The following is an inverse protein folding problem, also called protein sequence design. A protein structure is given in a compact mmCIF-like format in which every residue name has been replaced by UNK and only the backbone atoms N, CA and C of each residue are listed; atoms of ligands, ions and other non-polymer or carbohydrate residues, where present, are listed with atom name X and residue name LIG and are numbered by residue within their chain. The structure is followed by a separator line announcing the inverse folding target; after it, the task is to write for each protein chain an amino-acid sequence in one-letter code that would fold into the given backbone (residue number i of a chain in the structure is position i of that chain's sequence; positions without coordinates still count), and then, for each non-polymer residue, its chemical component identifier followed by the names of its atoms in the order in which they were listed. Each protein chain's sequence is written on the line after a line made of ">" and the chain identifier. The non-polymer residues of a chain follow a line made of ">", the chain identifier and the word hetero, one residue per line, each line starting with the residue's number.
data_IF_194539353104
#
_entry.id   IF_194539353104
#
_cell.length_a   1.000
_cell.length_b   1.000
_cell.length_c   1.000
_cell.angle_alpha   90.00
_cell.angle_beta   90.00
_cell.angle_gamma   90.00
#
_symmetry.space_group_name_H-M   'P 1'
#
loop_
_entity.id
_entity.type
_entity.pdbx_description
1 polymer ?
#
# COMPACT_ATOMS: atom_id res chain seq x y z
N UNK A 1 -23.21 -3.14 1.66
CA UNK A 1 -22.57 -4.32 2.55
C UNK A 1 -22.20 -5.61 1.86
N UNK A 2 -20.86 -5.66 2.70
CA UNK A 2 -20.85 -7.05 2.75
C UNK A 2 -21.65 -8.24 2.59
N UNK A 3 -22.27 -8.28 3.52
CA UNK A 3 -23.94 -9.08 3.27
C UNK A 3 -24.33 -8.97 2.16
N UNK A 4 -24.04 -8.59 1.51
CA UNK A 4 -25.36 -8.13 -0.10
C UNK A 4 -26.34 -7.70 0.46
N UNK A 5 -26.52 -6.78 1.71
CA UNK A 5 -27.58 -5.70 1.80
C UNK A 5 -27.31 -4.80 1.56
N UNK A 6 -28.08 -3.89 0.40
CA UNK A 6 -28.20 -2.34 0.28
C UNK A 6 -28.25 -1.73 1.37
N UNK A 7 -27.94 -0.25 1.12
CA UNK A 7 -27.88 0.67 1.87
C UNK A 7 -29.16 1.21 1.23
N UNK A 8 -29.80 2.26 2.50
CA UNK A 8 -30.54 3.01 2.46
C UNK A 8 -29.83 4.58 2.17
N UNK A 9 -30.25 5.35 1.05
CA UNK A 9 -30.26 6.54 1.03
C UNK A 9 -29.86 7.67 1.93
N UNK A 10 -29.44 8.65 2.40
CA UNK A 10 -27.86 8.39 2.44
C UNK A 10 -27.06 8.09 3.25
N UNK A 11 -26.00 7.26 2.26
CA UNK A 11 -25.34 6.60 3.70
C UNK A 11 -24.60 7.40 4.51
N UNK A 12 -24.63 7.30 5.96
CA UNK A 12 -24.07 7.93 6.74
C UNK A 12 -23.17 6.93 7.76
N UNK A 13 -21.86 7.86 8.06
CA UNK A 13 -21.16 7.06 9.75
C UNK A 13 -21.84 6.23 10.75
N UNK A 14 -23.12 6.84 10.68
CA UNK A 14 -24.18 5.72 11.76
C UNK A 14 -24.91 4.56 11.47
N UNK A 15 -24.58 3.90 9.82
CA UNK A 15 -25.26 2.94 9.06
C UNK A 15 -24.42 2.62 8.23
N UNK A 16 -23.21 3.17 7.96
CA UNK A 16 -21.95 2.25 7.36
C UNK A 16 -21.38 1.43 8.13
N UNK A 17 -21.38 0.42 7.48
CA UNK A 17 -20.46 -0.50 7.67
C UNK A 17 -18.34 -0.33 7.60
N UNK A 18 -18.35 -0.64 8.72
CA UNK A 18 -16.50 -0.41 8.87
C UNK A 18 -15.78 -1.21 8.66
N UNK A 19 -14.72 -1.27 7.45
CA UNK A 19 -14.00 -2.26 7.03
C UNK A 19 -12.75 -2.20 8.37
N UNK A 20 -12.22 -1.02 8.57
CA UNK A 20 -11.42 -0.94 9.75
C UNK A 20 -11.62 0.53 10.98
N UNK A 21 -12.03 0.52 11.83
CA UNK A 21 -11.88 1.28 13.12
C UNK A 21 -10.59 2.56 12.97
N UNK A 22 -10.38 2.91 12.56
CA UNK A 22 -8.84 3.97 13.14
C UNK A 22 -9.11 5.03 13.93
N UNK A 23 -8.26 5.42 15.17
CA UNK A 23 -8.40 6.50 16.06
C UNK A 23 -7.90 7.85 14.38
N UNK A 24 -8.07 8.91 15.39
CA UNK A 24 -7.56 10.11 14.44
C UNK A 24 -6.57 10.10 15.08
N UNK A 25 -5.49 11.31 14.40
CA UNK A 25 -4.21 11.24 14.42
C UNK A 25 -3.21 10.62 14.49
N UNK A 26 -3.71 8.86 14.06
CA UNK A 26 -2.89 7.87 13.70
C UNK A 26 -1.85 7.91 12.28
N UNK A 27 -1.45 8.86 11.53
CA UNK A 27 -0.72 9.60 10.58
C UNK A 27 -1.12 8.66 9.28
N UNK A 28 -2.81 8.04 9.47
CA UNK A 28 -3.15 7.98 7.83
C UNK A 28 -3.88 9.22 7.30
N UNK A 29 -3.76 9.19 6.01
CA UNK A 29 -3.71 10.48 5.08
C UNK A 29 -3.95 9.89 3.48
N UNK A 30 -5.43 10.30 3.22
CA UNK A 30 -5.38 9.92 1.91
C UNK A 30 -5.58 8.34 1.36
N UNK A 31 -4.67 8.35 0.37
CA UNK A 31 -4.69 7.15 -0.61
C UNK A 31 -4.39 5.60 0.20
N UNK A 32 -5.22 4.73 -0.13
CA UNK A 32 -4.81 3.41 -0.61
C UNK A 32 -5.23 2.96 -1.89
N UNK A 33 -4.61 1.27 -1.58
CA UNK A 33 -4.95 1.06 -2.85
C UNK A 33 -5.81 0.02 -2.33
N UNK A 34 -6.69 -0.64 -3.29
CA UNK A 34 -7.77 -1.39 -3.21
C UNK A 34 -7.43 -2.45 -4.41
N UNK A 35 -7.47 -3.72 -3.98
CA UNK A 35 -7.65 -5.69 -4.87
C UNK A 35 -8.47 -6.35 -4.30
N UNK A 36 -8.93 -7.28 -5.27
CA UNK A 36 -10.25 -8.37 -4.54
C UNK A 36 -9.55 -9.73 -5.01
N UNK A 37 -9.92 -10.35 -4.25
CA UNK A 37 -9.39 -12.18 -4.85
C UNK A 37 -10.62 -12.49 -5.42
N UNK A 38 -10.69 -14.28 -5.77
CA UNK A 38 -11.49 -14.33 -7.23
C UNK A 38 -13.07 -14.48 -6.42
N UNK A 39 -13.55 -14.26 -5.60
CA UNK A 39 -14.59 -14.45 -4.79
C UNK A 39 -15.02 -12.97 -4.92
N UNK A 40 -14.31 -12.02 -5.09
CA UNK A 40 -14.41 -10.67 -4.91
C UNK A 40 -15.06 -9.56 -3.48
N UNK A 41 -13.13 -10.73 -2.41
CA UNK A 41 -13.51 -9.81 -1.43
C UNK A 41 -12.14 -9.02 -1.24
N UNK A 42 -12.41 -8.21 -0.64
CA UNK A 42 -11.68 -6.41 -1.04
C UNK A 42 -10.47 -7.04 0.01
N UNK A 43 -9.25 -6.46 -0.28
CA UNK A 43 -8.20 -6.32 0.27
C UNK A 43 -7.76 -4.51 -0.11
N UNK A 44 -7.57 -4.24 0.99
CA UNK A 44 -7.36 -2.90 1.42
C UNK A 44 -5.72 -2.19 1.96
N UNK A 45 -4.76 -1.75 0.77
CA UNK A 45 -3.36 -1.70 1.59
C UNK A 45 -3.26 -0.17 2.11
N UNK A 46 -2.84 0.13 2.86
CA UNK A 46 -2.77 1.06 3.30
C UNK A 46 -1.70 1.29 4.65
N UNK A 47 -1.24 2.56 5.38
CA UNK A 47 -0.27 2.70 6.19
C UNK A 47 -0.63 3.49 7.86
N UNK A 48 -0.35 3.22 8.92
CA UNK A 48 -1.26 3.65 9.82
C UNK A 48 -0.17 3.27 11.45
N UNK A 49 -0.22 4.42 12.66
CA UNK A 49 0.73 4.14 13.61
C UNK A 49 -0.68 3.78 14.57
N UNK A 50 -0.62 2.63 15.37
CA UNK A 50 -1.15 2.01 16.59
C UNK A 50 -1.37 2.93 17.51
N UNK A 51 -2.23 2.83 18.55
CA UNK A 51 -1.87 3.99 19.55
C UNK A 51 -1.40 4.19 20.46
N UNK A 52 -0.51 2.84 20.71
CA UNK A 52 0.72 2.34 21.53
C UNK A 52 2.04 2.43 20.75
N UNK A 53 2.15 3.04 20.09
CA UNK A 53 3.47 3.26 18.87
C UNK A 53 3.34 4.33 18.03
N UNK A 54 4.52 5.19 18.20
CA UNK A 54 4.52 6.41 17.42
C UNK A 54 5.12 6.45 15.86
N UNK A 55 5.40 4.54 15.69
CA UNK A 55 5.90 4.61 14.27
C UNK A 55 4.83 3.78 13.51
N UNK A 56 4.65 4.52 12.15
CA UNK A 56 3.36 4.22 10.98
C UNK A 56 4.07 2.65 10.50
N UNK A 57 3.25 2.15 10.40
CA UNK A 57 3.22 0.42 9.67
C UNK A 57 2.73 0.51 8.39
N UNK A 58 3.33 -0.40 7.56
CA UNK A 58 2.51 -0.95 6.33
C UNK A 58 1.52 -2.41 7.59
N UNK A 59 0.41 -1.85 6.29
CA UNK A 59 -0.84 -2.65 6.94
C UNK A 59 -2.08 -3.14 6.14
N UNK A 60 -2.34 -4.38 6.02
CA UNK A 60 -3.72 -4.58 5.16
C UNK A 60 -4.76 -5.23 6.13
N UNK A 61 -5.73 -4.56 5.33
CA UNK A 61 -7.08 -4.71 5.52
C UNK A 61 -7.69 -5.90 4.90
N UNK A 62 -8.58 -6.52 5.21
CA UNK A 62 -9.45 -7.31 4.01
C UNK A 62 -10.74 -7.97 4.69
N UNK A 63 -11.15 -8.64 3.77
CA UNK A 63 -12.08 -9.28 4.16
C UNK A 63 -12.46 -10.63 3.89
N UNK A 64 -12.70 -11.57 4.51
CA UNK A 64 -12.43 -12.92 4.18
C UNK A 64 -13.54 -13.81 3.71
N UNK A 65 -14.18 -13.00 3.36
CA UNK A 65 -16.11 -14.01 3.16
C UNK A 65 -17.29 -14.08 4.54
N UNK A 66 -16.71 -13.93 5.49
CA UNK A 66 -17.11 -13.49 6.67
C UNK A 66 -16.84 -12.24 7.71
N UNK A 67 -16.03 -11.45 7.97
CA UNK A 67 -15.23 -10.80 8.66
C UNK A 67 -14.25 -9.67 7.81
N UNK A 68 -14.21 -8.48 8.84
CA UNK A 68 -13.02 -7.98 8.18
C UNK A 68 -12.05 -8.11 9.47
N UNK A 69 -10.77 -8.02 8.83
CA UNK A 69 -9.34 -8.33 9.30
C UNK A 69 -8.22 -6.98 9.30
N UNK A 70 -7.46 -7.03 9.81
CA UNK A 70 -6.19 -5.98 9.93
C UNK A 70 -4.56 -6.38 10.46
N UNK A 71 -3.83 -6.31 9.31
CA UNK A 71 -2.77 -7.13 9.89
C UNK A 71 -1.51 -6.31 9.64
N UNK A 72 -0.42 -6.01 10.20
CA UNK A 72 0.86 -5.87 9.82
C UNK A 72 1.56 -6.18 9.20
N UNK A 73 2.55 -5.40 7.99
CA UNK A 73 3.16 -6.11 6.69
C UNK A 73 4.86 -5.72 6.84
N UNK A 74 4.77 -4.62 7.77
CA UNK A 74 6.30 -4.13 8.38
C UNK A 74 6.68 -3.86 9.20
N UNK A 75 7.62 -4.30 10.06
CA UNK A 75 8.36 -3.78 11.01
C UNK A 75 9.03 -2.45 11.14
N UNK A 76 9.11 -1.67 10.78
CA UNK A 76 9.70 -0.06 10.78
C UNK A 76 9.59 0.27 12.27
N UNK A 77 10.68 0.98 12.58
CA UNK A 77 11.15 1.26 13.50
C UNK A 77 11.24 3.11 13.37
N UNK A 78 11.29 3.68 12.88
CA UNK A 78 11.71 5.03 12.74
C UNK A 78 10.18 5.89 12.69
N UNK A 79 9.70 6.49 12.96
CA UNK A 79 8.63 7.51 13.16
C UNK A 79 8.56 8.61 12.46
N UNK A 80 7.37 9.20 11.67
CA UNK A 80 7.39 10.01 11.17
C UNK A 80 6.08 10.73 11.75
N UNK A 81 5.82 11.92 11.10
CA UNK A 81 4.35 12.62 11.31
C UNK A 81 3.86 13.74 10.32
N UNK A 82 2.80 13.21 9.96
CA UNK A 82 2.10 14.17 8.75
C UNK A 82 1.81 15.47 9.41
N UNK A 83 2.22 16.16 10.49
CA UNK A 83 1.45 16.79 11.56
C UNK A 83 1.64 18.28 10.48
N UNK A 84 0.59 19.32 10.35
CA UNK A 84 1.01 20.57 9.58
C UNK A 84 0.03 20.74 8.33
N UNK A 85 0.51 21.97 7.52
CA UNK A 85 -0.14 21.97 6.25
C UNK A 85 0.44 21.54 4.88
N UNK A 86 0.02 21.39 3.85
CA UNK A 86 0.58 21.44 2.63
C UNK A 86 0.38 20.13 2.18
N UNK A 87 1.48 19.73 1.06
CA UNK A 87 1.86 18.61 1.03
C UNK A 87 3.47 17.77 1.35
N UNK A 88 3.06 16.69 1.79
CA UNK A 88 4.23 15.98 2.87
C UNK A 88 5.11 15.29 2.27
N UNK A 89 6.22 15.30 2.39
CA UNK A 89 7.41 14.57 2.36
C UNK A 89 7.40 13.63 2.81
N UNK A 90 7.13 12.12 2.84
CA UNK A 90 6.87 10.93 3.72
C UNK A 90 8.69 10.09 3.44
N UNK A 91 8.33 9.21 4.42
CA UNK A 91 9.67 8.62 4.48
C UNK A 91 9.24 6.77 3.47
N UNK A 92 7.97 6.82 3.43
CA UNK A 92 7.53 5.84 2.65
C UNK A 92 6.27 6.18 1.43
N UNK A 93 6.12 5.16 0.41
CA UNK A 93 5.00 5.21 -0.40
C UNK A 93 3.66 4.77 0.09
N UNK A 94 2.65 5.57 -1.07
CA UNK A 94 1.25 4.63 -0.61
C UNK A 94 1.28 3.73 -1.14
N UNK A 95 1.37 2.38 -0.60
CA UNK A 95 1.33 1.30 -1.53
C UNK A 95 0.11 0.82 -2.61
N UNK A 96 0.72 0.19 -2.80
CA UNK A 96 -0.09 -0.75 -3.94
C UNK A 96 -0.08 -2.49 -3.73
N UNK A 97 -1.71 -3.07 -4.16
CA UNK A 97 -1.93 -4.21 -3.73
C UNK A 97 -2.16 -5.04 -5.06
N UNK A 98 -1.63 -6.36 -4.85
CA UNK A 98 -2.23 -7.31 -5.89
C UNK A 98 -2.83 -8.65 -5.16
N UNK A 99 -3.63 -9.14 -5.66
CA UNK A 99 -4.09 -10.36 -5.11
C UNK A 99 -4.40 -11.37 -6.20
N UNK A 100 -3.87 -12.28 -6.31
CA UNK A 100 -3.78 -13.56 -7.15
C UNK A 100 -3.65 -15.11 -6.44
N UNK A 101 -4.49 -15.90 -7.03
CA UNK A 101 -4.24 -17.46 -7.64
C UNK A 101 -4.42 -17.70 -5.05
N UNK A 102 -4.93 -16.69 -3.93
CA UNK A 102 -4.70 -16.47 -2.96
C UNK A 102 -3.20 -15.74 -2.21
N UNK A 103 -2.46 -15.88 -3.11
CA UNK A 103 -1.43 -15.26 -2.61
C UNK A 103 -1.84 -13.04 -3.05
N UNK A 104 -0.87 -12.70 -2.05
CA UNK A 104 -1.09 -11.35 -1.56
C UNK A 104 0.62 -10.78 -1.79
N UNK A 105 0.15 -9.49 -2.74
CA UNK A 105 2.00 -8.60 -3.44
C UNK A 105 1.76 -7.39 -3.10
N UNK A 106 2.23 -6.93 -2.53
CA UNK A 106 2.42 -5.53 -1.64
C UNK A 106 3.77 -4.70 -1.72
N UNK A 107 3.33 -4.03 -3.09
CA UNK A 107 4.07 -3.23 -3.48
C UNK A 107 4.42 -1.88 -2.73
N UNK A 108 5.61 -1.62 -2.47
CA UNK A 108 6.03 -0.32 -1.32
C UNK A 108 7.51 0.59 -1.52
N UNK A 109 7.74 1.49 -1.12
CA UNK A 109 8.93 2.03 -0.99
C UNK A 109 9.58 2.39 0.45
N UNK A 110 10.09 2.46 1.49
CA UNK A 110 10.36 2.54 2.91
C UNK A 110 11.83 3.16 2.76
N UNK A 111 11.87 4.45 3.11
CA UNK A 111 13.86 4.52 3.68
C UNK A 111 14.30 3.66 4.52
N UNK A 112 13.55 3.17 4.84
CA UNK A 112 14.59 1.93 5.83
C UNK A 112 15.10 0.92 4.82
N UNK A 113 14.66 0.67 4.04
CA UNK A 113 14.71 -0.19 2.75
C UNK A 113 15.76 0.77 2.06
N UNK A 114 16.27 1.97 2.33
CA UNK A 114 17.27 2.80 1.08
C UNK A 114 16.73 2.43 0.10
N UNK A 115 15.17 3.19 0.38
CA UNK A 115 13.87 4.08 -0.67
C UNK A 115 13.53 3.06 -2.38
N UNK A 116 14.02 1.61 -1.87
CA UNK A 116 14.23 0.70 -2.90
C UNK A 116 12.63 0.34 -3.49
N UNK A 117 12.55 0.16 -4.65
CA UNK A 117 10.99 -0.46 -5.01
C UNK A 117 10.84 -2.34 -4.19
N UNK A 118 10.50 -2.39 -3.14
CA UNK A 118 9.86 -3.32 -2.69
C UNK A 118 8.96 -4.49 -2.57
N UNK A 119 8.44 -5.06 -2.68
CA UNK A 119 7.23 -6.30 -2.46
C UNK A 119 7.68 -7.19 -0.97
N UNK A 120 6.43 -6.69 -0.75
CA UNK A 120 6.38 -8.06 0.27
C UNK A 120 5.32 -9.16 0.13
N UNK A 121 5.65 -10.28 0.03
CA UNK A 121 4.74 -11.39 -0.17
C UNK A 121 4.18 -12.52 0.63
N UNK A 122 3.16 -12.78 0.43
CA UNK A 122 2.47 -13.73 1.67
C UNK A 122 1.51 -14.84 0.59
N UNK A 123 1.38 -16.40 1.07
CA UNK A 123 0.61 -17.07 0.78
C UNK A 123 -0.33 -17.52 1.19
N UNK A 124 -0.78 -16.56 2.59
CA UNK A 124 -1.54 -16.96 3.53
C UNK A 124 -1.73 -15.28 4.19
N UNK A 125 -2.70 -14.52 3.88
CA UNK A 125 -2.28 -13.64 4.62
C UNK A 125 -3.20 -13.37 6.34
N UNK A 126 -3.37 -14.41 6.72
CA UNK A 126 -4.20 -14.64 7.92
C UNK A 126 -3.22 -15.00 8.86
N UNK A 127 -2.01 -16.17 8.00
CA UNK A 127 -1.28 -17.06 8.93
C UNK A 127 -0.07 -16.68 8.21
N UNK A 128 0.24 -16.90 7.16
CA UNK A 128 1.54 -16.77 6.22
C UNK A 128 2.39 -15.72 7.14
N UNK A 129 3.56 -16.19 6.87
CA UNK A 129 4.84 -15.05 7.22
C UNK A 129 4.85 -13.83 6.21
N UNK A 130 5.30 -12.54 6.05
CA UNK A 130 5.45 -11.84 4.88
C UNK A 130 6.94 -11.45 4.54
N UNK A 131 7.52 -12.12 3.45
CA UNK A 131 8.63 -12.38 2.62
C UNK A 131 8.72 -10.69 2.21
N UNK A 132 9.86 -10.21 2.51
CA UNK A 132 10.37 -9.15 1.77
C UNK A 132 11.53 -8.86 0.88
N UNK A 133 11.10 -8.96 -0.30
CA UNK A 133 12.30 -8.67 -1.57
C UNK A 133 12.49 -6.83 -1.88
N UNK A 134 13.75 -6.53 -1.75
CA UNK A 134 13.91 -5.18 -2.57
C UNK A 134 13.81 -6.03 -4.39
N UNK A 135 13.22 -5.06 -5.03
CA UNK A 135 13.22 -5.32 -6.93
C UNK A 135 14.27 -4.30 -7.87
N UNK A 136 14.40 -3.81 -6.79
CA UNK A 136 15.94 -2.74 -7.58
C UNK A 136 16.97 -2.76 -6.61
N UNK A 137 17.88 -2.89 -7.09
CA UNK A 137 19.24 -2.25 -6.41
C UNK A 137 19.63 -0.66 -6.29
N UNK A 138 19.30 0.44 -6.80
CA UNK A 138 19.36 1.67 -7.06
C UNK A 138 17.71 2.35 -5.94
N UNK A 139 18.39 3.56 -5.12
CA UNK A 139 16.85 4.25 -4.57
C UNK A 139 16.10 4.58 -5.26
N UNK A 140 14.77 4.85 -4.98
CA UNK A 140 13.63 5.44 -6.10
C UNK A 140 12.98 7.18 -5.96
N UNK A 141 13.78 7.01 -4.51
CA UNK A 141 13.81 8.32 -3.53
C UNK A 141 12.08 8.22 -3.45
N UNK A 142 10.86 9.76 -3.80
CA UNK A 142 10.02 9.86 -3.65
C UNK A 142 8.84 9.50 -4.31
N UNK A 143 9.02 8.02 -4.89
CA UNK A 143 8.36 7.65 -6.46
C UNK A 143 7.27 6.30 -5.52
N UNK A 144 6.14 6.66 -5.98
CA UNK A 144 4.92 6.06 -5.82
C UNK A 144 4.57 5.05 -6.83
N UNK A 145 4.25 4.02 -5.87
CA UNK A 145 3.94 2.65 -6.63
C UNK A 145 2.75 2.84 -8.39
N UNK A 146 3.20 2.61 -9.14
CA UNK A 146 2.10 1.97 -10.27
C UNK A 146 2.48 1.02 -11.13
N UNK A 147 1.41 0.31 -11.56
CA UNK A 147 1.62 -0.37 -12.31
C UNK A 147 0.62 -0.74 -13.46
N UNK A 148 0.97 -1.42 -14.36
CA UNK A 148 0.04 -1.69 -15.78
C UNK A 148 -1.09 -2.91 -15.25
N UNK A 149 -2.31 -2.21 -14.73
CA UNK A 149 -3.27 -2.99 -14.60
C UNK A 149 -3.95 -3.89 -15.26
N UNK A 150 -3.96 -3.56 -16.62
CA UNK A 150 -5.06 -3.76 -18.00
C UNK A 150 -3.70 -5.27 -18.32
N UNK A 151 -2.31 -4.98 -18.59
CA UNK A 151 -1.18 -6.04 -18.67
C UNK A 151 -1.42 -7.26 -17.17
N UNK A 152 -1.75 -6.39 -15.78
CA UNK A 152 -1.69 -7.51 -14.77
C UNK A 152 -3.27 -8.61 -15.00
N UNK A 153 -3.87 -7.81 -15.68
CA UNK A 153 -5.67 -8.24 -15.93
C UNK A 153 -5.60 -9.62 -17.10
N UNK A 154 -4.71 -9.04 -18.05
CA UNK A 154 -4.89 -10.22 -19.36
C UNK A 154 -3.47 -11.48 -19.22
N UNK A 155 -2.59 -11.00 -18.53
CA UNK A 155 -1.63 -11.88 -18.46
C UNK A 155 -0.73 -12.33 -17.51
N UNK A 156 -1.09 -11.69 -16.30
CA UNK A 156 -0.68 -11.88 -14.66
C UNK A 156 0.71 -11.11 -14.70
N UNK A 157 1.10 -10.61 -15.83
CA UNK A 157 2.54 -9.96 -15.49
C UNK A 157 2.49 -9.04 -15.10
N UNK A 158 3.97 -8.63 -14.03
CA UNK A 158 3.45 -7.16 -13.40
C UNK A 158 5.14 -6.18 -13.76
N UNK A 159 4.03 -5.39 -14.59
CA UNK A 159 5.02 -4.26 -14.80
C UNK A 159 4.94 -2.83 -13.98
N UNK A 160 5.91 -2.65 -13.44
CA UNK A 160 5.59 -1.11 -12.57
C UNK A 160 6.37 -0.58 -13.50
N UNK A 161 5.96 1.36 -13.29
CA UNK A 161 6.75 2.39 -14.10
C UNK A 161 7.55 3.20 -13.06
N UNK A 162 8.85 3.06 -13.07
CA UNK A 162 9.85 2.94 -12.03
C UNK A 162 10.57 4.12 -12.45
N UNK A 163 10.84 5.67 -11.53
CA UNK A 163 11.35 6.86 -11.61
C UNK A 163 11.65 6.83 -10.45
N UNK A 164 13.33 7.69 -10.54
CA UNK A 164 13.83 8.36 -9.42
C UNK A 164 12.93 9.78 -9.69
N UNK A 165 12.33 10.04 -8.26
CA UNK A 165 11.56 11.66 -8.19
C UNK A 165 11.79 12.14 -6.95
N UNK A 166 11.62 13.55 -6.65
CA UNK A 166 11.93 14.40 -5.74
C UNK A 166 10.35 15.23 -5.30
N UNK A 167 10.10 14.67 -4.00
CA UNK A 167 8.98 15.65 -3.77
C UNK A 167 9.44 16.64 -2.59
N UNK A 168 9.28 18.30 -2.76
CA UNK A 168 9.07 19.32 -1.60
C UNK A 168 8.20 18.82 -0.69
N UNK A 169 8.66 19.45 0.36
CA UNK A 169 7.84 19.50 1.65
C UNK A 169 7.01 20.85 1.85
N UNK A 170 5.74 21.11 2.36
CA UNK A 170 4.90 21.92 2.57
C UNK A 170 5.07 23.00 1.31
N UNK A 171 4.28 22.18 0.07
CA UNK A 171 4.12 22.88 -1.08
C UNK A 171 5.33 23.35 -1.99
N UNK A 172 6.49 23.31 -1.48
CA UNK A 172 7.72 23.25 -2.50
C UNK A 172 7.83 22.50 -3.39
N UNK A 173 8.28 23.26 -4.34
CA UNK A 173 8.89 22.15 -5.70
C UNK A 173 10.45 21.98 -5.56
N UNK A 174 10.96 20.15 -5.65
CA UNK A 174 12.26 19.78 -5.35
C UNK A 174 12.81 20.17 -6.97
N UNK A 175 13.87 20.93 -6.94
CA UNK A 175 14.81 20.38 -8.10
C UNK A 175 15.49 19.40 -8.22
N UNK A 176 15.36 18.90 -9.57
CA UNK A 176 16.05 17.43 -10.08
C UNK A 176 16.16 17.67 -11.21
N UNK A 177 17.60 16.85 -11.61
CA UNK A 177 17.85 16.62 -12.97
C UNK A 177 16.85 15.26 -13.66
N UNK A 178 16.26 16.06 -15.09
CA UNK A 178 15.99 14.84 -15.48
C UNK A 178 16.31 13.28 -15.32
N UNK A 179 15.33 12.16 -14.59
CA UNK A 179 15.47 10.94 -14.40
C UNK A 179 14.86 9.99 -15.81
N UNK A 180 15.52 9.26 -16.30
CA UNK A 180 15.04 8.11 -16.45
C UNK A 180 14.06 7.28 -16.18
N UNK A 181 12.30 7.28 -17.30
CA UNK A 181 11.86 6.37 -16.76
C UNK A 181 11.80 5.06 -17.07
N UNK A 182 11.76 3.68 -16.37
CA UNK A 182 12.08 2.40 -16.44
C UNK A 182 10.73 1.68 -16.52
N UNK A 183 10.36 0.47 -17.26
CA UNK A 183 9.25 -0.45 -17.12
C UNK A 183 10.45 -1.45 -16.37
N UNK A 184 9.97 -1.96 -15.09
CA UNK A 184 10.44 -2.73 -14.21
C UNK A 184 9.12 -4.07 -14.55
N UNK A 185 10.09 -5.29 -15.09
CA UNK A 185 8.96 -6.21 -15.21
C UNK A 185 9.53 -7.10 -13.93
N UNK A 186 8.67 -7.90 -13.80
CA UNK A 186 8.88 -9.13 -12.60
C UNK A 186 7.81 -10.26 -12.61
N UNK A 187 8.33 -11.06 -12.46
CA UNK A 187 7.51 -12.27 -12.85
C UNK A 187 7.34 -12.44 -11.14
N UNK A 188 5.93 -12.73 -10.68
CA UNK A 188 5.77 -13.22 -9.41
C UNK A 188 5.69 -14.77 -9.04
N UNK A 189 5.51 -15.11 -10.20
CA UNK A 189 4.89 -16.75 -10.35
C UNK A 189 6.44 -17.35 -9.87
N UNK A 190 7.88 -16.61 -9.89
CA UNK A 190 8.94 -17.48 -10.13
C UNK A 190 9.48 -17.23 -8.43
N UNK A 191 8.70 -16.93 -7.05
CA UNK A 191 9.48 -17.17 -6.20
C UNK A 191 8.49 -17.67 -4.72
#
# INVERSE_FOLDING_TARGET
>A
KTSGEKYVLPIRAANAEYACRLPQNCELINQTSMSADAAGNPYIATYWRSPDSDVPQYRLVWYDGQAWHNRRVTDRKTPFTLKGGGTKMIPIARPRIVVEAGETYYIFRDEERGSRVSVAHTKDVATGEWEITDLTDFPVDAWEPSHDTELWKQERKLHLFVQRTRQGDGEHTAEIEPQMVYVLETDLSSK
#
